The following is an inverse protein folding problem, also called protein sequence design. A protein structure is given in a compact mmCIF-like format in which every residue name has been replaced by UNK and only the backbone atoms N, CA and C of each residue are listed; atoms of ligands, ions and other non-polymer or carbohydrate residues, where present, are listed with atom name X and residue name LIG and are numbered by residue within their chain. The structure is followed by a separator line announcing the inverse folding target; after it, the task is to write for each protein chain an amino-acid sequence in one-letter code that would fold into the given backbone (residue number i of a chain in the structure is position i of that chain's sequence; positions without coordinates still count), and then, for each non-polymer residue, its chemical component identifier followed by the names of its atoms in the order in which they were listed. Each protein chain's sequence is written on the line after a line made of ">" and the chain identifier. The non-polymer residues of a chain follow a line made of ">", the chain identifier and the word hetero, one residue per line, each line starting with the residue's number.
data_IF_244926557027
#
_entry.id   IF_244926557027
#
_cell.length_a   1.000
_cell.length_b   1.000
_cell.length_c   1.000
_cell.angle_alpha   90.00
_cell.angle_beta   90.00
_cell.angle_gamma   90.00
#
_symmetry.space_group_name_H-M   'P 1'
#
loop_
_entity.id
_entity.type
_entity.pdbx_description
1 polymer ?
#
# COMPACT_ATOMS: atom_id res chain seq x y z
N UNK A 1 35.37 87.88 -42.81
CA UNK A 1 35.37 88.06 -41.64
C UNK A 1 35.09 86.42 -41.00
N UNK A 2 35.84 85.66 -40.65
CA UNK A 2 35.67 84.46 -39.78
C UNK A 2 34.77 83.66 -39.17
N UNK A 3 34.89 82.45 -39.14
CA UNK A 3 33.27 81.42 -38.31
C UNK A 3 32.52 80.89 -39.03
N UNK A 4 32.11 79.86 -39.08
CA UNK A 4 33.17 78.30 -38.35
C UNK A 4 32.64 77.00 -38.23
N UNK A 5 33.16 76.26 -39.07
CA UNK A 5 32.48 74.60 -39.22
C UNK A 5 32.56 73.64 -38.25
N UNK A 6 31.39 73.05 -38.33
CA UNK A 6 31.33 71.51 -37.47
C UNK A 6 30.32 70.67 -38.20
N UNK A 7 30.97 69.74 -38.77
CA UNK A 7 30.22 68.57 -39.01
C UNK A 7 30.02 67.08 -38.45
N UNK A 8 28.70 67.28 -38.28
CA UNK A 8 28.15 66.15 -37.14
C UNK A 8 28.73 64.94 -37.95
N UNK A 9 29.42 64.03 -37.06
CA UNK A 9 30.03 62.48 -37.34
C UNK A 9 29.04 62.04 -35.99
N UNK A 10 28.03 60.59 -36.00
CA UNK A 10 27.24 59.85 -36.04
C UNK A 10 28.03 58.69 -35.95
N UNK A 11 28.23 57.93 -34.68
CA UNK A 11 28.80 57.12 -34.57
C UNK A 11 27.86 55.28 -34.45
N UNK A 12 27.57 54.92 -35.29
CA UNK A 12 26.99 53.83 -35.70
C UNK A 12 27.50 52.22 -34.88
N UNK A 13 27.55 51.81 -33.72
CA UNK A 13 28.33 50.75 -33.36
C UNK A 13 27.07 49.86 -34.28
N UNK A 14 27.75 48.84 -34.78
CA UNK A 14 27.32 47.63 -35.92
C UNK A 14 27.36 46.61 -35.02
N UNK A 15 26.28 45.56 -33.89
CA UNK A 15 26.76 45.05 -33.19
C UNK A 15 26.22 43.37 -34.31
N UNK A 16 26.96 42.85 -34.50
CA UNK A 16 27.17 41.23 -35.31
C UNK A 16 26.00 40.43 -34.31
N UNK A 17 24.86 40.09 -34.52
CA UNK A 17 24.27 39.34 -34.13
C UNK A 17 24.85 37.75 -34.62
N UNK A 18 25.81 36.88 -34.10
CA UNK A 18 25.53 35.76 -34.60
C UNK A 18 24.67 34.73 -34.40
N UNK A 19 23.83 34.45 -35.47
CA UNK A 19 22.63 33.61 -35.52
C UNK A 19 23.28 31.96 -35.25
N UNK A 20 22.82 31.68 -34.24
CA UNK A 20 23.57 30.06 -33.77
C UNK A 20 22.39 29.37 -34.58
N UNK A 21 22.63 28.66 -35.77
CA UNK A 21 21.37 27.65 -35.97
C UNK A 21 21.76 26.67 -35.35
N UNK A 22 21.14 26.12 -34.53
CA UNK A 22 20.86 24.65 -33.67
C UNK A 22 20.29 23.90 -34.91
N UNK A 23 21.17 22.75 -35.62
CA UNK A 23 20.56 21.71 -36.24
C UNK A 23 19.74 21.53 -35.13
N UNK A 24 18.66 21.05 -35.26
CA UNK A 24 18.25 19.61 -33.88
C UNK A 24 18.48 18.36 -35.02
N UNK A 25 19.12 17.65 -35.36
CA UNK A 25 19.23 16.37 -36.02
C UNK A 25 17.60 15.72 -35.49
N UNK A 26 17.20 14.69 -36.54
CA UNK A 26 16.07 14.24 -36.27
C UNK A 26 16.30 13.06 -34.59
N UNK A 27 15.72 13.51 -33.81
CA UNK A 27 15.33 12.88 -32.45
C UNK A 27 15.38 11.49 -32.95
N UNK A 28 16.05 10.95 -32.38
CA UNK A 28 16.30 8.92 -32.57
C UNK A 28 14.93 9.05 -32.10
N UNK A 29 14.12 8.09 -32.94
CA UNK A 29 12.56 7.86 -32.25
C UNK A 29 13.10 6.49 -31.21
N UNK A 30 12.41 6.84 -29.97
CA UNK A 30 12.81 5.90 -28.99
C UNK A 30 12.16 4.52 -29.55
N UNK A 31 13.05 3.19 -29.75
CA UNK A 31 12.87 2.34 -29.99
C UNK A 31 12.46 1.80 -29.01
N UNK A 32 10.51 1.47 -29.17
CA UNK A 32 9.31 1.18 -28.24
C UNK A 32 10.13 -0.28 -27.58
N UNK A 33 10.10 -0.33 -26.41
CA UNK A 33 10.19 -1.36 -25.86
C UNK A 33 9.73 -2.26 -26.03
N UNK A 34 10.21 -3.74 -25.54
CA UNK A 34 9.54 -4.73 -26.67
C UNK A 34 8.62 -5.18 -25.38
N UNK A 35 7.48 -5.84 -26.16
CA UNK A 35 6.34 -5.85 -24.57
C UNK A 35 6.73 -7.12 -24.01
N UNK A 36 6.35 -7.20 -22.84
CA UNK A 36 6.46 -8.51 -21.93
C UNK A 36 5.46 -9.21 -22.46
N UNK A 37 6.14 -10.40 -23.18
CA UNK A 37 5.26 -11.53 -23.34
C UNK A 37 4.40 -12.92 -22.89
N UNK A 38 2.68 -12.95 -23.23
CA UNK A 38 1.76 -13.52 -22.38
C UNK A 38 1.32 -13.32 -21.34
N UNK A 39 0.16 -13.60 -20.90
CA UNK A 39 -1.20 -13.02 -20.30
C UNK A 39 -0.18 -13.19 -18.78
N UNK A 40 0.35 -13.65 -18.77
CA UNK A 40 1.14 -13.79 -16.97
C UNK A 40 2.88 -13.22 -17.04
N UNK A 41 2.78 -12.25 -16.20
CA UNK A 41 4.47 -12.06 -16.77
C UNK A 41 5.30 -11.77 -15.50
N UNK A 42 6.74 -12.57 -15.69
CA UNK A 42 7.48 -12.46 -14.26
C UNK A 42 7.76 -11.63 -13.87
N UNK A 43 8.67 -11.71 -12.74
CA UNK A 43 9.81 -10.48 -12.03
C UNK A 43 10.72 -10.34 -13.17
N UNK A 44 11.24 -11.82 -13.39
CA UNK A 44 12.24 -11.68 -14.45
C UNK A 44 12.28 -10.83 -15.60
N UNK A 45 10.87 -11.09 -16.56
CA UNK A 45 10.53 -10.36 -18.01
C UNK A 45 10.73 -8.99 -16.97
N UNK A 46 9.81 -8.48 -16.61
CA UNK A 46 9.52 -7.29 -15.55
C UNK A 46 10.97 -6.26 -14.94
N UNK A 47 12.07 -7.44 -15.16
CA UNK A 47 13.65 -6.69 -15.11
C UNK A 47 14.09 -6.62 -16.65
N UNK A 48 13.68 -7.18 -17.34
CA UNK A 48 14.19 -7.03 -19.05
C UNK A 48 13.70 -5.53 -19.43
N UNK A 49 13.21 -4.95 -18.60
CA UNK A 49 12.16 -3.21 -19.15
C UNK A 49 11.24 -3.68 -20.07
N UNK A 50 10.72 -4.58 -20.46
CA UNK A 50 9.80 -5.04 -21.49
C UNK A 50 8.28 -3.71 -20.67
N UNK A 51 7.61 -2.82 -22.21
CA UNK A 51 6.34 -2.79 -22.11
C UNK A 51 5.17 -3.75 -21.44
N UNK A 52 4.32 -3.13 -20.38
CA UNK A 52 3.38 -3.89 -19.82
C UNK A 52 2.01 -3.06 -20.26
N UNK A 53 1.14 -3.64 -20.91
CA UNK A 53 0.01 -2.81 -21.47
C UNK A 53 -1.18 -3.56 -20.76
N UNK A 54 -1.11 -5.09 -20.55
CA UNK A 54 -2.23 -5.47 -18.98
C UNK A 54 -2.43 -6.61 -18.92
N UNK A 55 -0.74 -7.23 -18.41
CA UNK A 55 -0.94 -8.65 -18.15
C UNK A 55 -1.13 -8.60 -16.47
N UNK A 56 -1.31 -9.99 -15.89
CA UNK A 56 -1.07 -10.29 -14.46
C UNK A 56 -0.03 -10.43 -14.18
N UNK A 57 0.83 -9.60 -13.44
CA UNK A 57 2.03 -10.11 -12.53
C UNK A 57 1.87 -11.44 -11.36
N UNK A 58 2.73 -12.49 -11.76
CA UNK A 58 2.84 -13.74 -11.13
C UNK A 58 4.10 -13.34 -10.01
N UNK A 59 3.79 -13.55 -8.72
CA UNK A 59 4.85 -13.65 -8.01
C UNK A 59 5.62 -15.40 -7.74
N UNK A 60 6.49 -15.83 -7.39
CA UNK A 60 7.20 -16.69 -7.14
C UNK A 60 6.31 -17.74 -6.30
N UNK A 61 5.61 -17.00 -4.45
CA UNK A 61 4.61 -17.75 -4.23
C UNK A 61 3.51 -17.71 -4.98
N UNK A 62 3.36 -17.53 -5.74
CA UNK A 62 1.57 -18.15 -7.01
C UNK A 62 1.07 -16.68 -6.79
N UNK A 63 1.55 -15.56 -5.81
CA UNK A 63 0.09 -14.64 -5.88
C UNK A 63 0.43 -13.70 -7.20
N UNK A 64 -0.95 -13.24 -7.92
CA UNK A 64 -1.06 -12.97 -8.49
C UNK A 64 -2.02 -11.16 -8.64
N UNK A 65 -1.40 -10.59 -9.75
CA UNK A 65 -1.29 -9.38 -9.77
C UNK A 65 -2.20 -8.50 -11.07
N UNK A 66 -3.41 -7.84 -10.95
CA UNK A 66 -3.27 -7.17 -12.03
C UNK A 66 -2.28 -5.96 -12.09
N UNK A 67 -1.77 -5.75 -13.15
CA UNK A 67 -0.85 -4.28 -12.87
C UNK A 67 -1.53 -3.14 -13.48
N UNK A 68 -1.46 -1.88 -12.62
CA UNK A 68 -2.34 -0.85 -12.28
C UNK A 68 -2.18 -0.27 -13.29
N UNK A 69 -3.32 0.76 -13.55
CA UNK A 69 -3.37 2.00 -14.59
C UNK A 69 -1.69 2.79 -13.91
N UNK A 70 -0.91 3.15 -15.25
CA UNK A 70 0.19 4.14 -15.13
C UNK A 70 -0.04 5.10 -14.01
N UNK A 71 0.65 5.49 -13.03
CA UNK A 71 0.83 6.18 -11.73
C UNK A 71 0.02 5.63 -10.72
N UNK A 72 -0.38 4.70 -10.87
CA UNK A 72 -1.35 4.02 -9.57
C UNK A 72 -0.39 2.49 -8.83
N UNK A 73 -0.36 2.41 -7.48
CA UNK A 73 0.39 1.77 -6.55
C UNK A 73 -0.85 0.53 -6.07
N UNK A 74 -0.98 -0.80 -6.35
CA UNK A 74 -1.69 -1.66 -5.85
C UNK A 74 -0.88 -2.15 -4.63
N UNK A 75 -1.43 -2.75 -3.09
CA UNK A 75 -1.07 -3.04 -2.46
C UNK A 75 -1.76 -4.64 -2.11
N UNK A 76 -1.12 -5.74 -1.69
CA UNK A 76 -1.43 -6.48 -1.24
C UNK A 76 -1.34 -6.90 0.20
N UNK A 77 -1.59 -7.09 1.32
CA UNK A 77 -1.18 -6.76 2.99
C UNK A 77 -2.04 -8.04 3.74
N UNK A 78 -1.80 -9.57 3.27
CA UNK A 78 -2.42 -10.66 4.40
C UNK A 78 -1.54 -10.57 5.75
N UNK A 79 -2.66 -11.41 6.24
CA UNK A 79 -2.66 -11.58 7.97
C UNK A 79 -3.02 -13.06 7.91
N UNK A 80 -1.90 -13.96 8.23
CA UNK A 80 -1.66 -15.53 8.41
C UNK A 80 -1.91 -15.82 9.59
N UNK A 81 -2.42 -17.17 9.86
CA UNK A 81 -2.38 -18.07 11.24
C UNK A 81 -1.20 -18.12 11.72
N UNK A 82 -0.54 -17.65 13.25
CA UNK A 82 0.34 -18.08 13.93
C UNK A 82 0.88 -19.35 13.53
N UNK A 83 2.27 -19.03 13.51
CA UNK A 83 3.63 -20.15 12.77
C UNK A 83 3.36 -20.25 11.16
N UNK A 84 2.56 -19.58 10.22
CA UNK A 84 2.79 -19.54 8.72
C UNK A 84 3.55 -18.29 8.61
N UNK A 85 4.05 -18.62 7.51
CA UNK A 85 4.41 -17.16 6.64
C UNK A 85 3.22 -16.57 6.07
N UNK A 86 2.71 -15.46 5.86
CA UNK A 86 1.84 -14.72 5.26
C UNK A 86 1.92 -14.53 3.70
N UNK A 87 3.57 -14.17 3.22
CA UNK A 87 3.70 -14.17 1.91
C UNK A 87 4.47 -12.68 2.43
N UNK A 88 4.42 -11.77 2.91
CA UNK A 88 4.54 -10.49 3.43
C UNK A 88 3.84 -9.21 3.01
N UNK A 89 4.01 -8.34 2.77
CA UNK A 89 3.51 -7.08 2.31
C UNK A 89 4.03 -6.85 0.82
N UNK A 90 2.86 -6.63 0.06
CA UNK A 90 3.33 -6.62 -1.48
C UNK A 90 2.74 -4.80 -2.19
N UNK A 91 3.77 -4.61 -2.87
CA UNK A 91 2.47 -3.10 -3.69
C UNK A 91 3.60 -3.17 -5.00
N UNK A 92 2.56 -2.74 -5.94
CA UNK A 92 3.06 -3.19 -7.61
C UNK A 92 3.02 -1.85 -7.91
N UNK A 93 3.32 -0.85 -8.39
CA UNK A 93 3.73 0.25 -8.87
C UNK A 93 3.70 0.48 -9.99
N UNK A 94 2.57 0.90 -10.79
CA UNK A 94 2.85 1.41 -12.73
C UNK A 94 3.37 2.82 -12.76
N UNK A 95 4.77 2.93 -12.64
CA UNK A 95 5.63 3.80 -13.46
C UNK A 95 5.11 4.99 -14.49
N UNK A 96 4.17 4.54 -15.12
CA UNK A 96 4.14 4.68 -16.85
C UNK A 96 5.11 4.21 -17.80
N UNK A 97 6.00 5.43 -18.11
CA UNK A 97 7.31 4.71 -19.08
C UNK A 97 7.92 4.35 -18.49
N UNK A 98 8.78 4.79 -17.55
CA UNK A 98 9.48 3.87 -16.53
C UNK A 98 9.28 2.53 -16.19
N UNK A 99 8.12 2.03 -16.58
CA UNK A 99 7.91 0.67 -16.19
C UNK A 99 7.03 0.31 -14.87
N UNK A 100 7.28 -1.22 -14.36
CA UNK A 100 6.70 -1.59 -13.28
C UNK A 100 7.77 -1.84 -12.28
N UNK A 101 7.53 -1.33 -11.37
CA UNK A 101 8.43 -1.45 -9.69
C UNK A 101 7.41 -3.10 -8.92
N UNK A 102 7.93 -3.72 -8.27
CA UNK A 102 7.44 -4.88 -7.28
C UNK A 102 8.54 -4.41 -6.07
N UNK A 103 8.00 -4.19 -4.98
CA UNK A 103 8.15 -4.59 -3.78
C UNK A 103 7.31 -5.50 -2.88
N UNK A 104 8.20 -6.40 -2.23
CA UNK A 104 7.71 -7.71 -1.65
C UNK A 104 8.87 -7.16 -0.14
N UNK A 105 7.95 -6.88 0.91
CA UNK A 105 8.39 -5.96 2.61
C UNK A 105 9.57 -5.05 2.00
N UNK A 106 10.66 -5.58 2.06
CA UNK A 106 11.78 -4.72 1.32
C UNK A 106 12.56 -4.51 0.32
N UNK A 107 12.24 -6.21 -0.17
CA UNK A 107 12.87 -6.20 -1.63
C UNK A 107 12.10 -5.99 -2.53
N UNK A 108 13.33 -5.14 -3.79
CA UNK A 108 12.39 -4.43 -4.69
C UNK A 108 13.01 -5.29 -5.81
N UNK A 109 11.87 -5.02 -7.35
CA UNK A 109 12.33 -5.74 -8.31
C UNK A 109 11.52 -5.32 -9.43
N UNK A 110 11.63 -5.32 -11.01
CA UNK A 110 11.06 -4.65 -11.54
C UNK A 110 12.11 -3.87 -12.49
N UNK A 111 11.71 -3.09 -13.19
CA UNK A 111 12.58 -2.08 -14.32
C UNK A 111 13.20 -1.31 -13.32
N UNK A 112 14.52 -1.03 -13.55
CA UNK A 112 15.40 -0.60 -12.73
C UNK A 112 15.00 0.82 -12.66
N UNK A 113 14.47 1.88 -13.67
CA UNK A 113 13.88 3.10 -13.41
C UNK A 113 12.67 3.09 -12.64
N UNK A 114 12.11 2.10 -12.81
CA UNK A 114 10.56 2.11 -12.03
C UNK A 114 10.76 2.32 -10.64
N UNK A 115 11.75 1.14 -10.56
CA UNK A 115 12.39 1.19 -8.42
C UNK A 115 13.01 2.56 -8.33
N UNK A 116 13.80 3.31 -8.84
CA UNK A 116 14.22 4.56 -8.61
C UNK A 116 13.40 5.18 -8.35
N UNK A 117 12.61 5.41 -9.02
CA UNK A 117 11.76 6.82 -9.12
C UNK A 117 10.83 6.05 -7.88
N UNK A 118 10.61 4.87 -7.56
CA UNK A 118 9.47 4.59 -6.60
C UNK A 118 9.69 4.61 -5.20
N UNK A 119 10.87 3.89 -5.37
CA UNK A 119 11.73 4.11 -4.06
C UNK A 119 12.07 5.18 -3.03
N UNK A 120 12.37 6.50 -4.12
CA UNK A 120 12.19 7.78 -3.57
C UNK A 120 11.19 8.56 -3.47
N UNK A 121 9.86 8.22 -4.47
CA UNK A 121 8.38 8.46 -4.22
C UNK A 121 8.17 8.35 -2.54
N UNK A 122 8.65 6.90 -2.85
CA UNK A 122 7.83 6.37 -0.69
C UNK A 122 8.59 6.79 0.10
N UNK A 123 9.84 7.53 -0.03
CA UNK A 123 10.66 7.83 0.73
C UNK A 123 10.47 9.24 1.25
N UNK A 124 10.26 9.42 -0.10
CA UNK A 124 9.30 11.42 0.21
C UNK A 124 7.72 11.46 1.00
N UNK A 125 6.94 10.34 0.95
CA UNK A 125 5.94 9.88 1.15
C UNK A 125 5.70 9.91 2.70
N UNK A 126 6.75 8.60 3.41
CA UNK A 126 6.80 8.29 4.08
C UNK A 126 8.08 9.08 4.99
N UNK A 127 8.64 10.54 4.66
CA UNK A 127 9.49 11.73 5.24
C UNK A 127 8.51 12.62 5.89
N UNK A 128 7.98 11.98 7.11
CA UNK A 128 8.03 12.81 8.44
C UNK A 128 7.54 12.27 9.72
N UNK A 129 8.67 12.49 10.54
CA UNK A 129 8.96 11.50 11.94
C UNK A 129 9.96 10.17 11.38
N UNK A 130 11.01 10.14 11.61
CA UNK A 130 12.20 9.04 11.61
C UNK A 130 11.73 8.99 13.59
N UNK A 131 11.39 7.71 13.88
CA UNK A 131 11.09 7.01 14.81
C UNK A 131 12.04 5.63 14.50
N UNK A 132 13.18 5.54 15.06
CA UNK A 132 14.51 4.68 14.70
C UNK A 132 14.02 3.35 14.45
N UNK A 133 13.89 2.21 13.27
CA UNK A 133 13.70 1.23 12.94
C UNK A 133 14.38 0.40 14.01
N UNK A 134 13.85 -0.76 14.58
CA UNK A 134 14.71 -1.91 14.70
C UNK A 134 14.61 -2.63 13.58
N UNK A 135 15.85 -3.19 12.80
CA UNK A 135 15.95 -4.13 11.81
C UNK A 135 15.25 -5.49 12.63
N UNK A 136 14.44 -5.96 11.63
CA UNK A 136 14.04 -7.31 11.60
C UNK A 136 15.70 -8.24 11.83
N UNK A 137 15.63 -8.62 12.77
CA UNK A 137 16.88 -9.43 13.34
C UNK A 137 16.53 -10.36 14.06
N UNK A 138 16.83 -11.79 13.49
CA UNK A 138 16.61 -13.01 14.29
C UNK A 138 17.12 -13.52 15.13
N UNK A 139 16.87 -12.99 16.32
CA UNK A 139 17.30 -12.81 17.13
C UNK A 139 16.54 -12.96 18.49
N UNK A 140 16.08 -13.94 19.42
CA UNK A 140 15.03 -14.14 20.26
C UNK A 140 15.40 -12.94 21.52
N UNK A 141 15.30 -11.75 21.31
CA UNK A 141 14.90 -11.08 22.09
C UNK A 141 13.16 -11.29 22.77
N UNK A 142 13.03 -10.84 24.49
CA UNK A 142 12.14 -11.08 25.12
C UNK A 142 10.69 -10.08 24.08
N UNK A 143 9.73 -10.72 23.96
CA UNK A 143 8.53 -10.51 23.43
C UNK A 143 8.04 -9.02 23.93
N UNK A 144 8.13 -7.88 22.94
CA UNK A 144 7.74 -6.64 23.56
C UNK A 144 6.30 -6.31 24.01
N UNK A 145 6.30 -6.09 24.89
CA UNK A 145 4.89 -5.74 25.44
C UNK A 145 3.72 -4.63 24.44
N UNK A 146 2.38 -4.97 24.23
CA UNK A 146 1.93 -3.76 22.96
C UNK A 146 2.08 -2.03 23.64
N UNK A 147 2.19 -2.24 24.63
CA UNK A 147 2.05 -1.04 25.45
C UNK A 147 3.88 -0.08 26.06
N UNK A 148 4.97 -1.00 25.57
CA UNK A 148 6.32 -0.99 25.10
C UNK A 148 7.06 -0.63 24.01
N UNK A 149 6.22 -1.41 22.71
CA UNK A 149 6.71 -1.25 21.58
C UNK A 149 6.23 -0.09 20.84
N UNK A 150 7.09 0.34 20.28
CA UNK A 150 6.57 2.02 19.62
C UNK A 150 6.95 1.69 17.76
N UNK A 151 7.38 0.34 17.28
CA UNK A 151 7.59 0.48 15.83
C UNK A 151 6.26 0.71 15.26
N UNK A 152 6.51 0.81 14.17
CA UNK A 152 5.39 0.74 13.28
C UNK A 152 6.04 0.99 11.58
N UNK A 153 5.04 0.59 10.35
CA UNK A 153 5.34 0.87 9.48
C UNK A 153 4.40 1.42 8.49
N UNK A 154 4.57 2.41 7.80
CA UNK A 154 3.55 3.35 6.80
C UNK A 154 3.96 3.25 5.40
N UNK A 155 3.28 2.59 4.69
CA UNK A 155 2.74 2.03 3.26
C UNK A 155 3.15 3.46 2.61
N UNK A 156 3.26 4.52 2.78
CA UNK A 156 2.90 6.04 2.10
C UNK A 156 1.76 5.96 1.32
N UNK A 157 0.60 6.11 1.55
CA UNK A 157 -0.76 6.51 0.88
C UNK A 157 -1.24 6.46 2.86
N UNK A 158 -2.47 7.45 2.04
CA UNK A 158 -3.85 7.93 3.14
C UNK A 158 -4.91 8.49 2.65
N UNK A 159 -5.87 7.79 3.00
CA UNK A 159 -7.06 8.70 2.26
C UNK A 159 -7.19 10.01 2.46
N UNK A 160 -7.62 10.71 1.97
CA UNK A 160 -8.30 11.98 1.58
C UNK A 160 -9.33 12.74 2.47
N UNK A 161 -10.47 11.86 2.74
CA UNK A 161 -12.01 11.46 3.47
C UNK A 161 -11.94 10.37 3.71
N UNK A 162 -13.41 9.51 4.54
CA UNK A 162 -13.38 8.55 4.96
C UNK A 162 -13.78 7.39 4.07
N UNK A 163 -13.37 6.12 4.46
CA UNK A 163 -13.37 5.28 3.41
C UNK A 163 -14.56 4.86 3.36
N UNK A 164 -15.36 4.64 2.15
CA UNK A 164 -16.97 4.37 2.12
C UNK A 164 -16.57 2.82 1.58
N UNK A 165 -17.04 1.84 2.11
CA UNK A 165 -16.96 0.27 2.00
C UNK A 165 -18.52 -0.10 1.91
N UNK A 166 -18.95 -1.09 0.88
CA UNK A 166 -20.06 -2.11 1.25
C UNK A 166 -19.42 -3.44 1.75
N UNK A 167 -20.53 -3.90 1.91
CA UNK A 167 -20.24 -5.43 2.90
C UNK A 167 -20.49 -6.34 2.01
N UNK A 168 -20.24 -7.53 1.14
CA UNK A 168 -20.26 -9.08 0.55
C UNK A 168 -20.66 -9.84 1.46
N UNK A 169 -22.19 -10.45 1.89
CA UNK A 169 -22.74 -11.49 2.62
C UNK A 169 -22.10 -12.68 2.05
N UNK A 170 -21.76 -12.81 0.56
CA UNK A 170 -21.88 -14.04 0.04
C UNK A 170 -20.44 -14.87 0.86
N UNK A 171 -20.70 -16.52 1.11
CA UNK A 171 -20.00 -16.98 1.68
C UNK A 171 -19.79 -17.01 3.26
N UNK A 172 -20.15 -15.80 3.56
CA UNK A 172 -19.92 -15.60 5.24
C UNK A 172 -19.86 -16.30 6.14
N UNK A 173 -19.23 -16.68 7.41
CA UNK A 173 -19.11 -17.80 8.13
C UNK A 173 -19.16 -17.54 9.43
N UNK A 174 -19.20 -16.15 9.76
CA UNK A 174 -19.89 -15.44 11.07
C UNK A 174 -20.69 -14.35 10.66
N UNK A 175 -21.70 -13.69 11.64
CA UNK A 175 -22.14 -12.10 11.67
C UNK A 175 -20.78 -11.24 11.17
N UNK A 176 -20.70 -10.26 10.37
CA UNK A 176 -19.55 -10.08 10.20
C UNK A 176 -19.43 -8.17 10.01
N UNK A 177 -20.77 -7.59 9.52
CA UNK A 177 -20.28 -5.82 9.95
C UNK A 177 -20.20 -5.57 10.51
N UNK A 178 -20.94 -5.61 11.62
CA UNK A 178 -20.42 -4.98 13.12
C UNK A 178 -19.16 -5.36 13.67
N UNK A 179 -18.73 -6.61 13.55
CA UNK A 179 -17.42 -6.47 14.14
C UNK A 179 -16.65 -6.33 13.60
N UNK A 180 -16.12 -6.13 11.89
CA UNK A 180 -15.38 -5.82 11.09
C UNK A 180 -15.42 -4.12 11.00
N UNK A 181 -17.01 -3.54 10.98
CA UNK A 181 -16.89 -1.88 11.46
C UNK A 181 -16.31 -1.35 12.81
N UNK A 182 -16.17 -2.24 13.86
CA UNK A 182 -15.92 -1.98 15.59
C UNK A 182 -14.38 -2.23 15.00
N UNK A 183 -13.67 -3.24 14.18
CA UNK A 183 -12.49 -3.49 14.03
C UNK A 183 -11.68 -1.94 13.25
N UNK A 184 -12.37 -0.73 12.54
CA UNK A 184 -12.26 -0.14 12.00
C UNK A 184 -12.39 1.10 12.55
N UNK A 185 -13.15 1.28 13.66
CA UNK A 185 -13.87 1.99 14.62
C UNK A 185 -12.48 2.28 15.37
N UNK A 186 -11.81 1.41 15.92
CA UNK A 186 -10.67 0.67 16.54
C UNK A 186 -9.56 2.29 16.42
N UNK A 187 -9.53 2.35 15.33
CA UNK A 187 -8.07 3.75 14.33
C UNK A 187 -8.97 4.82 14.22
N UNK A 188 -10.51 5.37 14.41
CA UNK A 188 -10.90 6.41 14.48
C UNK A 188 -11.52 7.04 15.59
N UNK A 189 -11.16 8.80 15.67
CA UNK A 189 -12.05 9.82 16.14
C UNK A 189 -10.62 9.56 17.68
N UNK A 190 -11.09 10.24 18.96
CA UNK A 190 -9.96 9.62 19.96
C UNK A 190 -9.80 8.29 20.64
N UNK A 191 -8.80 8.50 20.49
CA UNK A 191 -7.66 7.22 20.67
C UNK A 191 -7.19 6.60 21.89
N UNK A 192 -7.95 6.04 22.42
CA UNK A 192 -6.90 6.34 23.78
C UNK A 192 -6.25 4.57 24.21
N UNK A 193 -5.00 4.40 24.15
CA UNK A 193 -3.97 3.22 24.77
C UNK A 193 -2.99 3.41 25.06
N UNK A 194 -2.22 2.91 26.24
CA UNK A 194 -1.21 2.59 26.65
C UNK A 194 -0.79 4.05 26.94
N UNK A 195 -1.71 4.25 28.11
CA UNK A 195 -1.67 5.66 28.54
C UNK A 195 -1.40 6.90 27.68
N UNK A 196 -1.29 6.80 26.36
CA UNK A 196 -1.51 7.88 25.38
C UNK A 196 -2.96 7.90 24.91
N UNK A 197 -3.51 9.49 24.58
CA UNK A 197 -4.69 10.09 23.75
C UNK A 197 -4.28 10.48 22.71
N UNK A 198 -4.64 10.38 21.28
CA UNK A 198 -4.46 11.25 20.11
C UNK A 198 -5.88 11.22 19.25
N UNK A 199 -5.76 11.99 18.63
CA UNK A 199 -6.84 12.08 18.02
C UNK A 199 -7.20 11.86 16.32
N UNK A 200 -7.08 10.55 15.81
CA UNK A 200 -7.05 10.18 14.56
C UNK A 200 -7.85 10.83 13.69
N UNK A 201 -7.67 11.43 12.31
CA UNK A 201 -8.66 11.52 11.40
C UNK A 201 -8.80 10.36 10.43
N UNK A 202 -8.61 9.64 10.53
CA UNK A 202 -9.52 8.65 9.86
C UNK A 202 -10.63 8.09 10.09
N UNK A 203 -10.89 7.76 9.04
CA UNK A 203 -12.62 7.71 8.80
C UNK A 203 -13.09 6.59 8.21
N UNK A 204 -14.35 5.90 8.31
CA UNK A 204 -15.16 5.06 7.74
C UNK A 204 -16.85 5.47 7.32
N UNK A 205 -17.22 4.50 6.28
CA UNK A 205 -18.60 4.97 6.31
C UNK A 205 -19.07 3.55 5.46
N UNK A 206 -19.79 2.90 6.25
CA UNK A 206 -20.36 1.56 6.05
C UNK A 206 -21.52 2.13 5.09
N UNK A 207 -21.75 1.51 3.58
CA UNK A 207 -22.71 1.86 2.28
C UNK A 207 -23.77 0.88 2.31
N UNK A 208 -23.77 -0.36 3.41
CA UNK A 208 -24.60 -1.41 3.39
C UNK A 208 -24.11 -2.54 2.67
N UNK A 209 -25.19 -3.37 2.20
CA UNK A 209 -24.79 -4.39 1.64
C UNK A 209 -24.10 -4.70 -0.19
N UNK A 210 -23.19 -4.74 -1.20
CA UNK A 210 -22.64 -5.00 -2.12
C UNK A 210 -22.79 -6.29 -2.52
N UNK A 211 -23.40 -7.30 -3.26
CA UNK A 211 -22.77 -8.36 -3.44
C UNK A 211 -22.10 -8.61 -4.82
N UNK A 212 -21.07 -7.89 -4.51
CA UNK A 212 -19.77 -7.82 -5.63
C UNK A 212 -18.82 -8.36 -5.44
N UNK A 213 -18.13 -8.99 -6.30
CA UNK A 213 -16.79 -9.58 -5.54
C UNK A 213 -15.80 -8.44 -5.96
N UNK A 214 -14.84 -9.07 -4.38
CA UNK A 214 -13.88 -8.00 -3.87
C UNK A 214 -12.52 -8.43 -5.09
N UNK A 215 -11.85 -7.38 -5.19
CA UNK A 215 -10.81 -7.19 -6.46
C UNK A 215 -9.33 -8.30 -5.58
N UNK A 216 -9.63 -8.31 -3.89
CA UNK A 216 -8.94 -9.74 -4.13
C UNK A 216 -8.84 -10.87 -4.45
N UNK A 217 -7.77 -11.49 -4.99
CA UNK A 217 -7.83 -12.62 -5.60
C UNK A 217 -7.66 -13.80 -4.67
N UNK A 218 -8.08 -15.06 -5.45
CA UNK A 218 -8.46 -16.37 -4.58
C UNK A 218 -6.79 -16.74 -4.43
N UNK A 219 -5.67 -15.98 -5.07
CA UNK A 219 -4.43 -16.96 -4.61
C UNK A 219 -3.66 -15.69 -3.58
N UNK A 220 -4.20 -14.34 -2.92
CA UNK A 220 -3.89 -13.74 -1.99
C UNK A 220 -3.11 -12.48 -2.61
N UNK A 221 -3.88 -11.90 -4.13
CA UNK A 221 -3.22 -10.69 -4.60
C UNK A 221 -4.06 -9.87 -4.91
N UNK A 222 -4.25 -9.39 -5.80
CA UNK A 222 -5.21 -7.92 -6.06
C UNK A 222 -5.51 -8.05 -7.85
N UNK A 223 -6.70 -7.68 -7.99
CA UNK A 223 -7.17 -7.61 -9.17
C UNK A 223 -7.38 -6.35 -9.60
N UNK A 224 -7.79 -5.94 -10.89
CA UNK A 224 -8.30 -4.27 -11.23
C UNK A 224 -9.00 -3.97 -10.22
N UNK A 225 -8.88 -2.64 -9.69
CA UNK A 225 -9.76 -1.59 -9.20
C UNK A 225 -10.89 -1.31 -9.81
N UNK A 226 -11.67 -1.21 -9.35
CA UNK A 226 -13.61 -0.98 -9.99
C UNK A 226 -14.05 0.31 -8.97
N UNK A 227 -13.50 0.81 -8.55
CA UNK A 227 -14.34 2.26 -8.09
C UNK A 227 -15.02 1.69 -6.47
N UNK A 228 -14.95 0.51 -6.29
CA UNK A 228 -16.00 0.65 -4.68
C UNK A 228 -14.65 -0.47 -4.16
N UNK A 229 -15.04 0.29 -2.71
CA UNK A 229 -14.78 -0.39 -1.64
C UNK A 229 -15.10 -1.60 -1.00
N UNK A 230 -15.03 -2.88 -1.27
CA UNK A 230 -15.55 -4.20 -1.08
C UNK A 230 -14.81 -4.89 0.24
N UNK A 231 -16.23 -5.13 1.23
CA UNK A 231 -15.28 -6.33 2.10
C UNK A 231 -16.10 -7.45 2.20
N UNK A 232 -15.65 -8.68 1.85
CA UNK A 232 -16.36 -9.88 1.89
C UNK A 232 -15.36 -11.08 2.01
N UNK A 233 -16.08 -12.10 2.05
CA UNK A 233 -15.92 -13.59 2.14
C UNK A 233 -14.78 -14.26 0.92
N UNK A 234 -14.08 -14.92 0.93
CA UNK A 234 -14.14 -15.84 0.14
C UNK A 234 -12.40 -17.03 -0.04
N UNK A 235 -12.24 -17.42 -0.59
CA UNK A 235 -10.73 -18.39 -0.74
C UNK A 235 -9.81 -17.56 -0.62
N UNK A 236 -8.91 -17.88 0.32
CA UNK A 236 -7.50 -17.65 -0.12
C UNK A 236 -6.66 -18.62 0.16
N UNK A 237 -5.17 -18.36 0.40
CA UNK A 237 -3.92 -19.35 0.19
C UNK A 237 -4.38 -20.51 1.71
N UNK A 238 -3.74 -21.24 1.79
CA UNK A 238 -4.10 -22.14 2.86
C UNK A 238 -3.38 -20.93 4.40
N UNK A 239 -3.98 -21.20 5.06
CA UNK A 239 -3.66 -20.83 6.66
C UNK A 239 -3.73 -19.00 6.61
N UNK A 240 -4.38 -18.52 5.29
CA UNK A 240 -3.82 -16.98 5.39
C UNK A 240 -5.26 -16.55 6.26
N UNK A 241 -5.54 -15.61 6.60
CA UNK A 241 -7.10 -15.26 7.34
C UNK A 241 -7.47 -14.60 6.78
N UNK A 242 -6.87 -13.01 6.45
CA UNK A 242 -7.48 -11.97 5.56
C UNK A 242 -6.52 -11.69 4.71
N UNK A 243 -6.88 -10.42 3.62
CA UNK A 243 -5.91 -9.94 3.02
C UNK A 243 -6.79 -8.56 2.49
N UNK A 244 -5.84 -7.30 2.83
CA UNK A 244 -6.43 -6.07 2.18
C UNK A 244 -5.80 -5.20 0.96
N UNK A 245 -6.25 -5.31 -0.09
CA UNK A 245 -5.87 -4.91 -1.19
C UNK A 245 -6.10 -3.44 -1.27
N UNK A 246 -5.23 -2.08 -1.27
CA UNK A 246 -5.63 -0.96 -1.20
C UNK A 246 -5.07 -0.19 -2.96
N UNK A 247 -5.89 0.36 -3.46
CA UNK A 247 -4.69 1.04 -4.59
C UNK A 247 -5.07 2.38 -4.19
N UNK A 248 -3.98 3.29 -4.81
CA UNK A 248 -3.39 4.68 -4.58
C UNK A 248 -2.99 4.94 -5.69
N UNK A 249 -2.97 6.63 -5.56
CA UNK A 249 -2.43 6.90 -6.64
C UNK A 249 -1.69 8.69 -5.81
N UNK A 250 -0.17 8.44 -6.49
CA UNK A 250 0.54 9.50 -6.13
C UNK A 250 0.36 9.61 -4.13
N UNK A 251 0.14 8.73 -3.34
CA UNK A 251 -0.10 8.50 -1.90
C UNK A 251 -1.34 8.80 -1.29
N UNK A 252 -2.22 8.95 -2.50
CA UNK A 252 -3.63 8.99 -2.48
C UNK A 252 -4.57 7.47 -2.08
N UNK A 253 -4.91 7.01 -1.14
CA UNK A 253 -5.58 5.67 -1.48
C UNK A 253 -7.19 6.12 -1.79
N UNK A 254 -7.81 5.07 -3.20
CA UNK A 254 -8.49 5.58 -3.74
C UNK A 254 -9.78 4.76 -4.06
N UNK A 255 -9.18 3.41 -3.50
CA UNK A 255 -9.92 1.79 -3.63
C UNK A 255 -9.19 1.32 -2.13
N UNK A 256 -10.21 0.40 -1.51
CA UNK A 256 -9.63 -0.78 -0.65
C UNK A 256 -10.21 -2.10 -0.68
N UNK A 257 -10.16 -3.19 -0.80
CA UNK A 257 -11.01 -4.43 -0.46
C UNK A 257 -10.40 -5.40 0.24
N UNK A 258 -11.40 -5.66 1.05
CA UNK A 258 -10.75 -6.82 2.03
C UNK A 258 -11.36 -8.26 1.79
N UNK A 259 -10.65 -9.37 2.07
CA UNK A 259 -11.46 -10.53 1.92
C UNK A 259 -10.67 -11.31 2.96
N UNK A 260 -12.09 -12.26 3.80
CA UNK A 260 -11.65 -13.17 4.70
C UNK A 260 -12.05 -14.75 4.54
N UNK A 261 -11.19 -15.30 4.99
CA UNK A 261 -11.00 -16.75 4.55
C UNK A 261 -11.63 -17.15 4.87
N UNK A 262 -12.20 -18.19 3.87
CA UNK A 262 -13.81 -19.44 3.98
C UNK A 262 -12.84 -20.70 4.39
N UNK A 263 -12.08 -20.72 4.30
CA UNK A 263 -11.24 -22.53 4.89
C UNK A 263 -10.67 -22.56 6.49
N UNK A 264 -11.02 -21.06 7.34
CA UNK A 264 -10.86 -21.13 9.13
C UNK A 264 -11.88 -20.87 9.64
N UNK A 265 -12.54 -21.41 10.81
CA UNK A 265 -13.25 -20.90 11.78
C UNK A 265 -13.31 -19.43 12.32
N UNK A 266 -14.50 -18.76 12.39
CA UNK A 266 -14.23 -17.74 12.95
C UNK A 266 -15.47 -17.67 14.23
N UNK A 267 -15.26 -15.95 14.98
CA UNK A 267 -15.96 -15.92 16.28
C UNK A 267 -15.74 -14.44 15.65
N UNK A 268 -17.04 -14.22 15.82
CA UNK A 268 -18.03 -12.72 16.20
C UNK A 268 -18.13 -12.35 17.77
N UNK A 269 -18.16 -13.21 18.36
CA UNK A 269 -18.53 -13.24 19.45
C UNK A 269 -17.83 -12.33 20.54
N UNK A 270 -18.36 -11.64 21.77
CA UNK A 270 -17.79 -10.81 22.97
C UNK A 270 -16.74 -11.52 23.53
N UNK A 271 -16.72 -12.92 23.59
CA UNK A 271 -15.89 -13.69 24.15
C UNK A 271 -15.47 -14.87 23.33
N UNK A 272 -14.19 -14.56 22.84
CA UNK A 272 -13.44 -15.86 22.16
C UNK A 272 -13.07 -17.11 22.96
N UNK A 273 -13.78 -18.58 21.85
CA UNK A 273 -13.03 -19.58 22.76
C UNK A 273 -12.71 -20.78 21.64
N UNK A 274 -11.95 -21.75 21.64
CA UNK A 274 -11.65 -23.47 20.89
C UNK A 274 -10.82 -22.09 19.75
N UNK A 275 -10.71 -23.34 18.89
CA UNK A 275 -9.78 -23.27 18.08
C UNK A 275 -10.38 -22.41 17.00
N UNK A 276 -10.86 -21.33 17.29
CA UNK A 276 -11.49 -20.20 16.36
C UNK A 276 -10.61 -18.62 16.01
N UNK A 277 -10.76 -17.96 14.82
CA UNK A 277 -9.98 -16.76 15.18
C UNK A 277 -10.91 -15.74 15.25
N UNK A 278 -10.69 -14.44 15.79
CA UNK A 278 -11.57 -13.30 16.54
C UNK A 278 -11.63 -12.76 15.26
N UNK A 279 -12.24 -12.57 14.51
CA UNK A 279 -12.76 -11.69 13.07
C UNK A 279 -12.54 -10.03 13.37
N UNK A 280 -12.89 -9.95 15.19
CA UNK A 280 -12.97 -8.30 15.06
C UNK A 280 -11.22 -8.08 15.56
N UNK A 281 -10.61 -8.94 15.86
CA UNK A 281 -9.30 -8.87 15.75
C UNK A 281 -8.68 -8.77 14.29
N UNK A 282 -8.78 -9.53 13.70
CA UNK A 282 -8.17 -9.56 12.21
C UNK A 282 -8.78 -8.69 11.90
N UNK A 283 -9.94 -8.12 11.55
CA UNK A 283 -10.49 -6.75 11.27
C UNK A 283 -9.57 -5.49 11.25
N UNK A 284 -9.67 -5.26 12.36
CA UNK A 284 -8.93 -3.92 13.23
C UNK A 284 -7.72 -4.31 12.39
N UNK A 285 -6.38 -5.42 12.75
CA UNK A 285 -5.35 -5.60 11.52
C UNK A 285 -5.73 -4.90 10.16
N UNK A 286 -6.74 -5.80 9.17
CA UNK A 286 -7.09 -5.47 8.13
C UNK A 286 -7.08 -3.96 7.59
N UNK A 287 -7.95 -2.87 9.24
CA UNK A 287 -7.99 -1.68 8.90
C UNK A 287 -7.05 -1.09 8.83
N UNK A 288 -6.19 -1.34 10.19
CA UNK A 288 -4.82 -0.69 9.98
C UNK A 288 -4.20 -0.66 8.31
N UNK A 289 -4.15 -1.94 7.55
CA UNK A 289 -3.73 -2.07 6.48
C UNK A 289 -4.40 -0.77 5.16
N UNK A 290 -5.71 -0.63 5.74
CA UNK A 290 -6.71 0.22 4.62
C UNK A 290 -6.15 1.71 5.11
N UNK A 291 -5.48 1.92 6.13
CA UNK A 291 -5.28 3.68 6.60
C UNK A 291 -3.87 3.56 6.61
N UNK A 292 -2.88 2.86 5.70
CA UNK A 292 -1.68 2.88 5.29
C UNK A 292 -0.64 2.81 6.25
N UNK A 293 -1.11 1.55 7.61
CA UNK A 293 0.09 1.04 7.81
C UNK A 293 0.36 -0.19 7.13
N UNK A 294 1.62 -0.44 7.70
CA UNK A 294 2.71 -1.92 7.07
C UNK A 294 2.31 -3.05 8.30
N UNK A 295 2.99 -4.20 8.20
CA UNK A 295 3.87 -4.75 9.06
C UNK A 295 4.44 -4.36 10.18
N UNK A 296 4.55 -4.67 11.46
CA UNK A 296 5.31 -5.06 12.42
C UNK A 296 5.95 -6.24 12.50
N UNK A 297 6.95 -6.40 13.17
CA UNK A 297 7.59 -7.86 13.74
C UNK A 297 6.42 -8.73 14.41
N UNK A 298 6.48 -9.78 13.63
CA UNK A 298 5.32 -11.16 14.34
C UNK A 298 5.49 -10.86 15.91
N UNK A 299 6.80 -10.64 16.74
CA UNK A 299 6.96 -10.71 17.79
C UNK A 299 6.57 -9.43 18.72
N UNK A 300 5.97 -8.73 17.95
CA UNK A 300 6.00 -7.07 18.69
C UNK A 300 5.01 -6.95 19.51
N UNK A 301 4.05 -7.61 19.52
CA UNK A 301 2.71 -7.65 20.05
C UNK A 301 1.54 -6.57 19.94
N UNK A 302 1.59 -5.76 18.90
CA UNK A 302 1.09 -4.50 18.14
C UNK A 302 0.21 -5.46 17.26
N UNK A 303 -1.31 -4.82 16.44
CA UNK A 303 -1.89 -5.26 15.79
C UNK A 303 -1.25 -5.46 14.68
N UNK A 304 -0.51 -4.36 13.48
CA UNK A 304 -0.13 -4.97 12.78
C UNK A 304 1.14 -6.45 12.90
N UNK A 305 1.24 -6.72 13.29
CA UNK A 305 2.02 -8.84 13.53
C UNK A 305 1.43 -8.88 12.36
N UNK A 306 2.57 -9.85 11.23
CA UNK A 306 1.79 -10.88 10.26
C UNK A 306 1.02 -12.06 10.69
N UNK A 307 0.83 -12.43 11.83
CA UNK A 307 0.37 -13.29 12.01
C UNK A 307 -0.92 -12.96 13.46
N UNK A 308 -1.92 -14.12 13.59
CA UNK A 308 -3.04 -13.97 14.66
C UNK A 308 -2.82 -15.94 15.37
N UNK A 309 -2.90 -15.48 16.53
CA UNK A 309 -3.56 -16.90 17.12
C UNK A 309 -5.17 -17.08 17.27
N UNK A 310 -4.96 -18.07 17.12
CA UNK A 310 -6.86 -18.56 17.72
C UNK A 310 -7.18 -18.02 19.01
N UNK A 311 -8.08 -17.12 18.63
CA UNK A 311 -8.88 -16.36 20.48
C UNK A 311 -7.68 -15.47 20.49
N UNK A 312 -7.38 -14.86 19.96
CA UNK A 312 -6.26 -13.91 20.16
C UNK A 312 -7.03 -12.07 20.34
N UNK A 313 -8.05 -11.96 21.29
CA UNK A 313 -8.82 -10.81 21.39
C UNK A 313 -7.80 -9.65 21.68
N UNK A 314 -6.37 -9.67 22.00
CA UNK A 314 -5.93 -8.17 22.34
C UNK A 314 -5.60 -7.72 21.33
N UNK A 315 -5.95 -8.39 19.77
CA UNK A 315 -5.92 -7.54 18.95
C UNK A 315 -6.47 -6.59 18.65
N UNK A 316 -7.91 -6.63 18.81
CA UNK A 316 -9.30 -5.59 19.34
C UNK A 316 -8.93 -3.87 19.28
N UNK A 317 -7.40 -4.07 20.42
CA UNK A 317 -7.20 -2.86 20.69
C UNK A 317 -5.73 -2.29 19.96
N UNK A 318 -5.38 -1.19 20.00
CA UNK A 318 -4.19 -0.69 19.86
C UNK A 318 -3.19 -1.04 21.21
N UNK A 319 -1.67 -1.03 20.08
CA UNK A 319 -0.74 -0.87 20.86
C UNK A 319 0.05 0.53 21.19
N UNK A 320 0.86 0.90 21.54
CA UNK A 320 1.19 1.75 21.53
C UNK A 320 2.35 2.71 19.83
N UNK A 321 2.70 1.40 19.36
CA UNK A 321 3.35 0.94 17.80
C UNK A 321 2.03 1.57 17.25
N UNK A 322 0.94 0.78 17.22
CA UNK A 322 -0.09 1.07 16.32
C UNK A 322 -0.61 2.75 16.59
N UNK A 323 -0.42 3.16 17.78
CA UNK A 323 -1.32 4.85 18.18
C UNK A 323 0.07 5.44 17.04
N UNK A 324 1.04 5.17 17.72
CA UNK A 324 2.24 6.38 16.89
C UNK A 324 1.94 5.80 15.32
N UNK A 325 1.72 4.86 14.70
CA UNK A 325 1.54 4.77 13.58
C UNK A 325 0.30 5.52 12.71
N UNK A 326 -0.93 5.94 13.76
CA UNK A 326 -2.06 6.15 12.72
C UNK A 326 -1.34 7.54 12.97
N UNK A 327 -1.74 8.13 14.12
CA UNK A 327 -0.79 9.62 14.28
C UNK A 327 -0.09 9.81 13.54
N UNK A 328 0.91 9.32 13.29
CA UNK A 328 1.90 9.78 11.51
C UNK A 328 1.55 9.39 10.58
N UNK A 329 -0.22 9.60 10.21
CA UNK A 329 -0.70 9.18 8.75
C UNK A 329 -1.90 9.98 8.95
N UNK A 330 -2.73 10.79 9.94
CA UNK A 330 -4.40 11.14 10.12
C UNK A 330 -3.84 12.37 11.05
#
# INVERSE_FOLDING_TARGET
>A
MRTSSWTAGAVTLGIALAAVVVSTGPGSAAVAAPACNGDRVTLEQLASGCAVATPTIVLPDGRQFVVPEPGTTVSALPVAASGVDDGGDVSITNTGRAGVAVRVDDAWSGSAAAVRQERQALRDRVAAAVVTRGAATTSATKAATSCTNTSYTRLGFRWAGPVNWSYNPNNQKVTGPSAIGAGADAWTGPVSSCGRTITSTADQKHLGVLKQAMGVTATGGCGAANASSVVGWGSLPKDTLGVTCVWSRSGTAVETDQRYSTSVNWSAAATCSGARFDLRGVATHEWGHAYGLGHTAANSGLVMKPSVSTCETSQRGLGLGDLLGIDAIY
#
